data_IF_498280265378
#
_entry.id   IF_498280265378
#
_cell.length_a   1.000
_cell.length_b   1.000
_cell.length_c   1.000
_cell.angle_alpha   90.00
_cell.angle_beta   90.00
_cell.angle_gamma   90.00
#
_symmetry.space_group_name_H-M   'P 1'
#
loop_
_entity.id
_entity.type
_entity.pdbx_description
1 polymer ?
#
# COMPACT_ATOMS: atom_id res chain seq x y z
N UNK A 1 -0.19 6.05 66.84
CA UNK A 1 0.46 6.26 66.01
C UNK A 1 0.64 4.73 64.72
N UNK A 2 0.39 5.64 63.96
CA UNK A 2 -0.12 5.84 62.39
C UNK A 2 -0.04 4.35 61.88
N UNK A 3 -1.12 4.12 61.42
CA UNK A 3 -1.18 2.60 60.33
C UNK A 3 -0.88 3.32 58.70
N UNK A 4 -0.20 2.67 57.98
CA UNK A 4 0.18 3.45 56.68
C UNK A 4 -0.41 2.71 55.57
N UNK A 5 -1.37 2.69 55.18
CA UNK A 5 -2.57 2.20 53.76
C UNK A 5 -1.18 2.33 52.87
N UNK A 6 -1.15 1.28 51.85
CA UNK A 6 -0.34 1.74 50.98
C UNK A 6 -1.25 1.19 49.85
N UNK A 7 -1.80 2.12 49.45
CA UNK A 7 -2.54 2.49 48.02
C UNK A 7 -2.13 1.27 46.89
N UNK A 8 -1.97 0.40 46.45
CA UNK A 8 -1.91 -0.21 45.34
C UNK A 8 -2.63 0.22 44.22
N UNK A 9 -2.04 1.28 43.48
CA UNK A 9 -2.88 1.61 41.86
C UNK A 9 -2.46 0.38 40.85
N UNK A 10 -3.52 -0.40 40.43
CA UNK A 10 -3.32 -1.32 39.56
C UNK A 10 -3.48 -0.28 38.24
N UNK A 11 -2.53 -1.01 37.36
CA UNK A 11 -2.82 -0.46 35.84
C UNK A 11 -3.45 -0.63 34.94
N UNK A 12 -4.76 0.20 34.56
CA UNK A 12 -5.44 -0.06 33.94
C UNK A 12 -4.77 -0.69 32.16
N UNK A 13 -4.69 -1.94 31.59
CA UNK A 13 -3.79 -2.68 30.50
C UNK A 13 -5.09 -1.86 29.39
N UNK A 14 -4.26 -0.45 28.82
CA UNK A 14 -5.13 -0.25 27.49
C UNK A 14 -4.17 -1.58 26.66
N UNK A 15 -5.72 -2.45 25.89
CA UNK A 15 -5.11 -3.24 25.22
C UNK A 15 -4.68 -2.45 23.89
N UNK A 16 -3.86 -2.09 23.45
CA UNK A 16 -3.62 -2.01 22.18
C UNK A 16 -3.96 -2.83 21.14
N UNK A 17 -5.11 -2.69 19.85
CA UNK A 17 -4.69 -3.48 18.94
C UNK A 17 -3.28 -3.56 18.28
N UNK A 18 -2.49 -5.13 18.46
CA UNK A 18 -1.90 -5.42 18.51
C UNK A 18 -2.06 -5.74 16.78
N UNK A 19 -1.47 -4.87 16.09
CA UNK A 19 -1.40 -5.31 14.44
C UNK A 19 -0.70 -6.47 14.08
N UNK A 20 -1.63 -7.47 13.69
CA UNK A 20 -0.62 -8.99 13.10
C UNK A 20 0.54 -8.67 12.63
N UNK A 21 1.52 -9.08 12.68
CA UNK A 21 2.80 -9.18 11.85
C UNK A 21 2.35 -8.97 10.47
N UNK A 22 1.68 -9.97 10.19
CA UNK A 22 1.10 -9.66 8.55
C UNK A 22 0.94 -8.38 8.27
N UNK A 23 0.11 -7.77 9.07
CA UNK A 23 -0.17 -5.61 8.68
C UNK A 23 1.54 -5.22 8.95
N UNK A 24 1.46 -5.43 9.62
CA UNK A 24 3.25 -4.93 10.10
C UNK A 24 4.20 -4.84 8.63
N UNK A 25 4.10 -6.27 8.40
CA UNK A 25 4.75 -6.49 7.02
C UNK A 25 4.66 -5.55 5.90
N UNK A 26 3.78 -5.76 5.77
CA UNK A 26 2.44 -5.21 4.40
C UNK A 26 3.69 -3.53 4.36
N UNK A 27 4.02 -3.59 3.55
CA UNK A 27 4.75 -2.12 3.22
C UNK A 27 6.10 -2.67 3.20
N UNK A 28 6.88 -3.31 4.48
CA UNK A 28 8.80 -3.32 3.91
C UNK A 28 8.75 -3.84 2.67
N UNK A 29 8.40 -5.02 1.99
CA UNK A 29 8.88 -4.47 0.57
C UNK A 29 8.31 -4.12 -0.24
N UNK A 30 8.55 -4.35 -1.70
CA UNK A 30 8.22 -2.76 -2.36
C UNK A 30 7.43 -3.60 -2.98
N UNK A 31 7.12 -5.17 -3.03
CA UNK A 31 5.78 -5.54 -4.08
C UNK A 31 4.26 -5.52 -3.16
N UNK A 32 4.72 -5.51 -1.72
CA UNK A 32 3.90 -5.24 -0.64
C UNK A 32 2.77 -4.18 -1.01
N UNK A 33 3.40 -2.94 -1.59
CA UNK A 33 2.28 -1.95 -1.69
C UNK A 33 1.21 -2.19 -2.92
N UNK A 34 2.12 -3.40 -3.68
CA UNK A 34 1.10 -3.22 -4.79
C UNK A 34 0.08 -4.26 -4.59
N UNK A 35 0.30 -5.24 -3.80
CA UNK A 35 -0.88 -5.99 -3.05
C UNK A 35 -1.66 -5.20 -2.10
N UNK A 36 -1.21 -4.56 -1.65
CA UNK A 36 -1.87 -3.46 -0.82
C UNK A 36 -2.85 -2.74 -1.38
N UNK A 37 -2.46 -2.06 -2.44
CA UNK A 37 -3.06 -1.29 -3.41
C UNK A 37 -4.09 -1.83 -4.05
N UNK A 38 -4.01 -3.46 -4.69
CA UNK A 38 -4.78 -4.29 -4.98
C UNK A 38 -6.01 -5.16 -4.16
N UNK A 39 -5.79 -4.68 -2.99
CA UNK A 39 -6.85 -5.07 -1.80
C UNK A 39 -7.69 -4.28 -1.59
N UNK A 40 -6.86 -2.90 -1.56
CA UNK A 40 -7.77 -1.68 -1.02
C UNK A 40 -8.55 -1.24 -2.16
N UNK A 41 -8.65 -1.56 -3.53
CA UNK A 41 -9.19 -1.09 -4.52
C UNK A 41 -10.44 -2.38 -4.94
N UNK A 42 -9.90 -3.89 -4.01
CA UNK A 42 -11.15 -4.74 -4.42
C UNK A 42 -12.38 -4.54 -2.86
N UNK A 43 -11.44 -3.80 -1.83
CA UNK A 43 -12.26 -3.19 -0.59
C UNK A 43 -13.19 -1.97 -1.25
N UNK A 44 -12.99 -1.74 -2.04
CA UNK A 44 -13.76 0.01 -3.16
C UNK A 44 -13.19 1.01 -1.78
N UNK A 45 -11.76 0.83 -0.99
CA UNK A 45 -11.66 1.86 -0.48
C UNK A 45 -10.81 2.41 -1.08
N UNK A 46 -11.02 3.20 -1.94
CA UNK A 46 -10.09 4.45 -3.34
C UNK A 46 -9.40 5.09 -2.21
N UNK A 47 -9.72 5.75 -1.44
CA UNK A 47 -9.09 6.47 -0.55
C UNK A 47 -7.74 6.07 -0.17
N UNK A 48 -7.62 4.90 0.29
CA UNK A 48 -6.66 4.26 0.61
C UNK A 48 -5.67 3.82 -0.48
N UNK A 49 -6.26 3.13 -1.09
CA UNK A 49 -5.55 3.01 -3.05
C UNK A 49 -4.72 3.95 -3.32
N UNK A 50 -5.88 5.06 -3.44
CA UNK A 50 -5.30 6.50 -4.10
C UNK A 50 -3.87 7.46 -2.97
N UNK A 51 -3.94 6.74 -1.69
CA UNK A 51 -3.17 7.29 -1.04
C UNK A 51 -1.51 6.49 -1.12
N UNK A 52 -1.78 5.31 -1.70
CA UNK A 52 -0.64 4.05 -1.92
C UNK A 52 0.28 4.82 -3.18
N UNK A 53 -0.12 5.79 -3.59
CA UNK A 53 0.47 6.55 -4.79
C UNK A 53 1.85 7.99 -4.43
N UNK A 54 2.67 7.76 -4.94
CA UNK A 54 3.83 8.59 -4.30
C UNK A 54 2.65 10.07 -4.90
N UNK A 55 3.56 11.14 -3.98
CA UNK A 55 3.04 12.69 -3.66
C UNK A 55 1.27 12.62 -3.50
N UNK A 56 1.11 11.77 -2.63
CA UNK A 56 -0.24 11.91 -1.83
C UNK A 56 -1.24 11.12 -3.23
N UNK A 57 -0.73 10.73 -3.83
CA UNK A 57 -1.84 10.34 -5.36
C UNK A 57 -0.81 10.80 -6.72
N UNK A 58 -1.37 12.31 -6.62
CA UNK A 58 -0.67 13.26 -7.80
C UNK A 58 0.51 12.10 -8.76
N UNK A 59 1.09 10.86 -8.25
CA UNK A 59 1.72 10.61 -9.48
C UNK A 59 0.67 9.31 -9.90
N UNK A 60 -0.63 9.10 -9.54
CA UNK A 60 -1.03 8.12 -10.35
C UNK A 60 -1.73 8.91 -11.93
N UNK A 61 -1.06 10.25 -11.84
CA UNK A 61 -1.80 11.17 -13.04
C UNK A 61 -3.12 11.36 -13.19
N UNK A 62 -3.91 11.51 -12.29
CA UNK A 62 -4.77 11.33 -12.13
C UNK A 62 -5.39 11.97 -10.61
N UNK A 63 -6.52 13.26 -10.77
CA UNK A 63 -7.69 13.79 -9.39
C UNK A 63 -8.20 12.43 -8.25
N UNK A 64 -8.20 12.50 -7.67
CA UNK A 64 -8.82 11.64 -6.63
C UNK A 64 -10.28 11.53 -6.88
N UNK A 65 -10.88 12.28 -8.07
CA UNK A 65 -12.21 11.58 -8.49
C UNK A 65 -12.71 11.05 -9.84
N UNK A 66 -11.40 11.44 -10.82
CA UNK A 66 -11.15 10.67 -11.99
C UNK A 66 -10.58 9.42 -11.61
N UNK A 67 -9.86 9.14 -10.27
CA UNK A 67 -9.12 7.81 -10.01
C UNK A 67 -9.95 6.55 -9.54
N UNK A 68 -11.04 7.76 -8.64
CA UNK A 68 -12.27 6.92 -8.18
C UNK A 68 -13.35 6.25 -9.50
N UNK A 69 -13.93 7.17 -10.02
CA UNK A 69 -14.25 6.94 -11.32
C UNK A 69 -13.50 6.26 -12.40
N UNK A 70 -12.62 5.86 -12.53
CA UNK A 70 -11.79 4.93 -13.37
C UNK A 70 -12.59 3.62 -13.29
N UNK A 71 -12.54 3.58 -11.84
CA UNK A 71 -13.18 1.64 -11.94
C UNK A 71 -14.50 1.61 -11.36
N UNK A 72 -15.38 2.58 -11.86
CA UNK A 72 -16.77 3.11 -11.31
C UNK A 72 -17.66 1.48 -12.05
N UNK A 73 -16.96 0.81 -13.71
CA UNK A 73 -17.27 -0.58 -14.08
C UNK A 73 -16.95 -1.34 -13.46
N UNK A 74 -16.09 -1.73 -13.06
CA UNK A 74 -15.39 -2.56 -12.22
C UNK A 74 -16.03 -3.55 -10.85
N UNK A 75 -16.34 -4.74 -10.69
CA UNK A 75 -16.42 -5.40 -9.94
C UNK A 75 -15.45 -5.86 -8.88
N UNK A 76 -14.04 -6.37 -9.31
CA UNK A 76 -13.24 -7.03 -8.61
C UNK A 76 -12.09 -7.01 -9.14
N UNK A 77 -11.15 -6.43 -8.73
CA UNK A 77 -9.46 -6.52 -9.25
C UNK A 77 -8.18 -7.52 -8.66
N UNK A 78 -7.71 -8.38 -9.23
CA UNK A 78 -6.57 -9.40 -9.29
C UNK A 78 -5.32 -9.04 -9.37
N UNK A 79 -4.41 -9.34 -8.86
CA UNK A 79 -2.68 -8.91 -9.21
C UNK A 79 -2.44 -10.14 -9.14
N UNK A 80 -1.18 -10.39 -9.57
CA UNK A 80 0.11 -11.38 -9.43
C UNK A 80 1.34 -10.62 -9.84
N UNK A 81 2.33 -11.26 -9.23
CA UNK A 81 3.67 -10.95 -9.30
C UNK A 81 4.41 -11.87 -10.15
N UNK A 82 4.86 -11.65 -11.01
CA UNK A 82 5.08 -12.83 -12.29
C UNK A 82 6.26 -12.86 -12.49
N UNK A 83 6.96 -12.18 -11.31
CA UNK A 83 9.03 -12.39 -11.47
C UNK A 83 9.86 -11.76 -10.82
N UNK A 84 11.19 -11.60 -10.92
CA UNK A 84 11.93 -11.68 -9.30
C UNK A 84 11.56 -9.81 -9.38
N UNK A 85 11.23 -8.78 -8.22
CA UNK A 85 11.30 -7.64 -8.15
C UNK A 85 12.79 -7.15 -8.31
N UNK A 86 13.25 -6.14 -8.77
CA UNK A 86 14.40 -5.75 -9.20
C UNK A 86 14.48 -3.76 -8.71
N UNK A 87 15.68 -4.07 -7.44
CA UNK A 87 15.61 -2.69 -6.88
C UNK A 87 17.01 -1.89 -7.20
N UNK A 88 17.21 -0.41 -7.28
CA UNK A 88 18.10 0.11 -7.78
C UNK A 88 18.11 1.66 -7.08
N UNK A 89 18.90 1.99 -6.91
CA UNK A 89 19.45 3.14 -6.06
C UNK A 89 20.07 4.06 -6.82
N UNK A 90 19.14 5.93 -6.66
CA UNK A 90 19.04 6.71 -7.55
C UNK A 90 19.11 8.11 -6.73
N UNK A 91 19.61 8.75 -6.92
CA UNK A 91 19.57 10.52 -6.64
C UNK A 91 18.28 10.25 -4.61
N UNK A 92 19.51 9.53 -3.72
CA UNK A 92 19.11 9.56 -2.46
C UNK A 92 17.93 8.64 -2.58
N UNK A 93 17.16 7.97 -3.52
CA UNK A 93 16.10 7.29 -3.36
C UNK A 93 16.46 5.72 -3.84
N UNK A 94 15.94 4.89 -2.89
CA UNK A 94 15.46 3.43 -4.26
C UNK A 94 14.40 3.46 -4.58
N UNK A 95 14.76 2.56 -5.81
CA UNK A 95 13.25 2.59 -6.80
C UNK A 95 13.23 0.75 -6.82
N UNK A 96 12.04 0.03 -7.11
CA UNK A 96 12.03 -1.58 -7.39
C UNK A 96 10.84 -1.28 -8.57
N UNK A 97 11.66 -2.02 -9.32
CA UNK A 97 10.24 -2.71 -10.37
C UNK A 97 9.56 -3.65 -10.25
N UNK A 98 7.79 -3.61 -10.05
CA UNK A 98 7.51 -4.84 -9.84
C UNK A 98 7.00 -5.13 -10.98
N UNK A 99 7.17 -6.47 -11.48
CA UNK A 99 6.32 -7.66 -12.79
C UNK A 99 5.15 -7.64 -12.21
N UNK A 100 4.11 -7.59 -13.21
CA UNK A 100 2.85 -8.03 -12.45
C UNK A 100 2.09 -8.13 -13.59
N UNK A 101 0.93 -9.40 -13.53
CA UNK A 101 -0.46 -9.81 -14.44
C UNK A 101 -1.26 -8.84 -13.36
N UNK A 102 -2.85 -8.50 -14.09
CA UNK A 102 -3.52 -7.74 -12.70
C UNK A 102 -4.85 -8.11 -14.07
N UNK A 103 -5.88 -8.33 -13.54
CA UNK A 103 -7.00 -8.92 -13.91
C UNK A 103 -8.19 -8.34 -13.19
N UNK A 104 -8.88 -7.89 -13.95
CA UNK A 104 -10.12 -7.31 -13.84
C UNK A 104 -11.73 -7.65 -13.81
N UNK A 105 -12.39 -7.79 -13.36
CA UNK A 105 -13.77 -8.40 -13.87
C UNK A 105 -14.50 -7.37 -13.78
N UNK A 106 -15.36 -6.80 -14.53
CA UNK A 106 -16.81 -5.98 -15.02
C UNK A 106 -17.31 -6.46 -14.65
N UNK A 107 -18.31 -5.12 -14.32
CA UNK A 107 -20.08 -5.40 -14.09
C UNK A 107 -20.95 -6.34 -14.53
N UNK A 108 -20.24 -5.92 -15.91
CA UNK A 108 -21.18 -6.76 -17.13
C UNK A 108 -21.01 -8.45 -17.67
N UNK A 109 -19.65 -8.57 -16.11
CA UNK A 109 -19.53 -10.67 -16.87
C UNK A 109 -18.09 -10.31 -17.35
N UNK A 110 -17.30 -9.45 -18.51
CA UNK A 110 -16.51 -9.15 -18.61
C UNK A 110 -15.21 -9.87 -18.00
N UNK A 111 -14.15 -10.10 -18.85
CA UNK A 111 -12.84 -10.06 -17.68
C UNK A 111 -11.76 -8.94 -18.70
N UNK A 112 -11.03 -8.60 -18.18
CA UNK A 112 -9.78 -7.99 -18.87
C UNK A 112 -8.48 -8.59 -18.30
N UNK A 113 -7.34 -8.84 -18.47
CA UNK A 113 -6.23 -9.12 -18.14
C UNK A 113 -4.89 -7.82 -18.72
N UNK A 114 -4.34 -7.29 -17.69
CA UNK A 114 -3.30 -6.62 -18.39
C UNK A 114 -1.75 -6.87 -17.65
N UNK A 115 -0.82 -6.89 -18.65
CA UNK A 115 0.58 -7.32 -18.03
C UNK A 115 1.52 -6.12 -18.19
N UNK A 116 2.14 -6.14 -17.12
CA UNK A 116 3.05 -4.48 -17.29
C UNK A 116 4.15 -5.04 -15.64
N UNK A 117 4.15 -3.17 -15.70
CA UNK A 117 5.10 -3.20 -14.33
C UNK A 117 4.54 -2.37 -13.74
N UNK A 118 4.88 -2.15 -12.39
CA UNK A 118 5.17 -1.12 -11.12
C UNK A 118 6.14 -0.89 -10.99
N UNK A 119 6.62 0.71 -10.95
CA UNK A 119 7.76 1.53 -10.44
C UNK A 119 7.25 1.73 -8.84
N UNK A 120 7.85 1.42 -7.72
CA UNK A 120 7.61 1.69 -6.02
C UNK A 120 8.53 2.51 -5.69
N UNK A 121 8.90 3.69 -5.16
CA UNK A 121 9.73 4.34 -4.95
C UNK A 121 9.82 4.56 -3.13
N UNK A 122 11.39 4.39 -2.70
CA UNK A 122 11.07 5.02 -1.31
C UNK A 122 12.46 5.82 -0.85
N UNK A 123 12.54 7.16 -0.24
CA UNK A 123 13.76 7.69 0.40
C UNK A 123 15.07 6.77 0.93
N UNK A 124 16.12 6.75 0.50
CA UNK A 124 17.01 6.16 0.63
C UNK A 124 17.93 6.23 2.08
N UNK A 125 18.06 7.95 2.34
CA UNK A 125 18.83 8.45 2.72
C UNK A 125 17.99 8.47 4.73
N UNK A 126 18.78 8.43 5.56
CA UNK A 126 17.78 8.62 6.51
C UNK A 126 17.09 9.62 7.00
N UNK A 127 16.40 9.38 7.28
CA UNK A 127 14.87 10.43 7.70
C UNK A 127 13.87 9.70 8.83
N UNK A 128 12.64 10.49 8.77
CA UNK A 128 11.57 9.75 9.46
C UNK A 128 11.30 8.23 8.95
N UNK A 129 10.63 7.41 9.90
CA UNK A 129 10.13 6.37 9.48
C UNK A 129 8.86 6.40 8.57
N UNK A 130 8.42 7.89 8.40
CA UNK A 130 7.51 7.60 7.24
C UNK A 130 8.10 7.92 5.93
N UNK A 131 9.13 8.52 6.09
CA UNK A 131 9.76 8.78 4.49
C UNK A 131 11.11 7.56 3.74
N UNK A 132 10.53 6.52 4.75
CA UNK A 132 10.95 5.18 4.67
C UNK A 132 10.09 4.22 3.75
N UNK A 133 8.68 4.35 3.77
CA UNK A 133 7.84 3.77 2.95
C UNK A 133 7.95 3.39 1.52
N UNK A 134 7.55 2.46 0.76
CA UNK A 134 7.31 2.48 -0.04
C UNK A 134 6.07 2.86 -1.00
N UNK A 135 6.26 3.41 -2.18
CA UNK A 135 4.80 4.19 -2.56
C UNK A 135 4.98 3.99 -4.07
N UNK A 136 3.44 3.60 -5.00
CA UNK A 136 3.42 3.72 -6.13
C UNK A 136 4.06 5.19 -6.43
N UNK A 137 5.31 4.68 -7.62
CA UNK A 137 6.13 6.15 -8.33
C UNK A 137 5.39 6.04 -9.75
N UNK A 138 5.13 5.06 -10.24
CA UNK A 138 4.66 5.22 -11.18
C UNK A 138 3.72 3.27 -12.04
N UNK A 139 2.98 3.48 -13.55
CA UNK A 139 2.87 1.95 -13.44
C UNK A 139 2.87 1.78 -14.94
N UNK A 140 2.79 0.76 -15.78
CA UNK A 140 3.29 0.82 -17.36
C UNK A 140 2.42 -0.59 -17.50
N UNK A 141 1.24 -0.84 -17.65
CA UNK A 141 0.33 -1.77 -17.58
C UNK A 141 0.05 -1.87 -19.29
N UNK A 142 0.28 -3.03 -20.15
CA UNK A 142 -0.62 -3.05 -21.22
C UNK A 142 -1.77 -4.57 -21.27
#
# INVERSE_FOLDING_TARGET
MSVRLRTALLPLLFLAPTLSPAEAQSGTRPQDVIITYYNALGHKNYAAAYALWDRQGQNSGKSYAAFKNGFAQTYATYVAITGPVRIEGAAGSLYATVPVKVTAQLKNGQQQSFCGNYVVRKNNTGGSAASQVWRIDRATLR
#
